data_IF_573675141068
#
_entry.id   IF_573675141068
#
_cell.length_a   1.000
_cell.length_b   1.000
_cell.length_c   1.000
_cell.angle_alpha   90.00
_cell.angle_beta   90.00
_cell.angle_gamma   90.00
#
_symmetry.space_group_name_H-M   'P 1'
#
loop_
_entity.id
_entity.type
_entity.pdbx_description
1 polymer ?
#
# COMPACT_ATOMS: atom_id res chain seq x y z
N UNK A 1 3.55 -24.28 21.72
CA UNK A 1 4.75 -24.43 22.06
C UNK A 1 5.63 -24.43 20.17
N UNK A 2 5.88 -25.86 19.51
CA UNK A 2 6.26 -25.84 18.63
C UNK A 2 5.88 -25.41 17.30
N UNK A 3 4.83 -25.11 17.14
CA UNK A 3 3.90 -23.79 15.77
C UNK A 3 4.10 -22.43 16.24
N UNK A 4 4.00 -21.98 17.22
CA UNK A 4 4.34 -21.01 17.64
C UNK A 4 5.86 -20.28 17.49
N UNK A 5 6.93 -20.74 18.02
CA UNK A 5 7.85 -20.49 17.48
C UNK A 5 8.45 -20.79 15.79
N UNK A 6 7.60 -21.48 15.39
CA UNK A 6 7.94 -21.21 13.58
C UNK A 6 7.32 -20.57 12.70
N UNK A 7 6.49 -19.77 13.41
CA UNK A 7 5.28 -18.43 13.53
C UNK A 7 5.89 -17.18 13.47
N UNK A 8 6.50 -17.14 14.66
CA UNK A 8 8.05 -16.31 15.42
C UNK A 8 8.59 -15.66 14.07
N UNK A 9 9.44 -17.08 13.90
CA UNK A 9 10.91 -16.81 12.73
C UNK A 9 10.20 -16.60 11.03
N UNK A 10 8.63 -16.80 10.91
CA UNK A 10 8.48 -17.16 9.55
C UNK A 10 8.17 -15.19 9.80
N UNK A 11 7.88 -14.62 10.58
CA UNK A 11 6.94 -13.81 10.45
C UNK A 11 8.17 -12.47 10.74
N UNK A 12 9.50 -12.86 11.42
CA UNK A 12 10.48 -12.02 11.74
C UNK A 12 10.90 -11.79 10.07
N UNK A 13 11.29 -13.01 9.56
CA UNK A 13 11.87 -13.07 8.14
C UNK A 13 11.03 -12.25 7.60
N UNK A 14 9.72 -12.29 7.24
CA UNK A 14 8.61 -11.36 6.62
C UNK A 14 9.05 -9.63 7.16
N UNK A 15 8.96 -9.45 8.61
CA UNK A 15 9.27 -8.28 8.97
C UNK A 15 10.74 -7.48 8.13
N UNK A 16 11.66 -8.47 8.13
CA UNK A 16 12.90 -8.02 7.56
C UNK A 16 12.95 -7.75 6.17
N UNK A 17 12.24 -8.45 5.53
CA UNK A 17 11.92 -8.33 4.39
C UNK A 17 11.33 -7.07 3.91
N UNK A 18 10.10 -6.80 4.47
CA UNK A 18 9.32 -5.49 4.29
C UNK A 18 10.25 -4.34 4.58
N UNK A 19 10.83 -4.57 6.13
CA UNK A 19 11.67 -3.37 5.93
C UNK A 19 12.71 -3.18 5.02
N UNK A 20 13.33 -3.99 4.59
CA UNK A 20 14.93 -4.04 3.79
C UNK A 20 13.64 -3.54 2.18
N UNK A 21 12.77 -3.53 1.59
CA UNK A 21 12.05 -2.99 0.92
C UNK A 21 12.31 -1.81 0.91
N UNK A 22 10.78 -1.58 2.32
CA UNK A 22 10.94 -0.09 2.67
C UNK A 22 12.04 0.85 2.86
N UNK A 23 13.58 0.39 2.99
CA UNK A 23 14.13 1.09 3.29
C UNK A 23 15.28 1.57 1.75
N UNK A 24 14.95 0.29 0.81
CA UNK A 24 15.56 0.59 -0.51
C UNK A 24 14.52 1.99 -1.19
N UNK A 25 13.19 1.90 -0.71
CA UNK A 25 12.10 2.96 -1.47
C UNK A 25 12.68 3.99 -0.80
N UNK A 26 13.06 4.15 0.53
CA UNK A 26 12.97 5.80 0.66
C UNK A 26 14.34 6.04 0.54
N UNK A 27 15.55 5.41 -0.18
CA UNK A 27 16.94 5.81 0.08
C UNK A 27 16.39 6.43 -1.87
N UNK A 28 16.15 5.76 -2.61
CA UNK A 28 15.47 6.22 -3.86
C UNK A 28 14.59 7.57 -4.02
N UNK A 29 13.80 7.21 -3.57
CA UNK A 29 12.93 8.83 -3.19
C UNK A 29 13.73 10.08 -2.91
N UNK A 30 14.74 9.67 -2.02
CA UNK A 30 15.28 10.82 -1.54
C UNK A 30 16.48 11.53 -2.40
N UNK A 31 17.22 10.25 -3.19
CA UNK A 31 17.87 10.32 -4.55
C UNK A 31 16.91 11.15 -5.65
N UNK A 32 16.13 10.63 -6.04
CA UNK A 32 14.85 11.62 -6.72
C UNK A 32 15.01 12.63 -6.57
N UNK A 33 14.33 13.02 -5.31
CA UNK A 33 14.14 14.63 -4.56
C UNK A 33 15.30 15.33 -4.74
N UNK A 34 16.76 14.82 -4.40
CA UNK A 34 18.12 15.44 -4.63
C UNK A 34 17.90 16.39 -5.88
N UNK A 35 17.35 15.15 -6.84
CA UNK A 35 18.04 15.43 -8.50
C UNK A 35 17.14 16.90 -8.50
N UNK A 36 15.71 16.53 -8.45
CA UNK A 36 14.66 17.65 -8.39
C UNK A 36 14.93 18.87 -7.51
N UNK A 37 15.35 18.77 -6.84
CA UNK A 37 16.25 19.92 -6.28
C UNK A 37 17.12 20.87 -6.88
N UNK A 38 18.23 19.76 -7.44
CA UNK A 38 18.87 20.33 -8.01
C UNK A 38 18.72 21.26 -9.23
N UNK A 39 18.04 20.37 -10.43
CA UNK A 39 16.85 21.13 -11.13
C UNK A 39 15.96 22.29 -11.04
N UNK A 40 15.83 22.06 -10.09
CA UNK A 40 14.93 23.47 -9.47
C UNK A 40 15.90 24.85 -9.27
N UNK A 41 17.08 24.45 -8.74
CA UNK A 41 17.82 25.56 -7.95
C UNK A 41 18.73 25.86 -9.51
N UNK A 42 19.03 25.03 -10.62
CA UNK A 42 19.62 25.40 -11.80
C UNK A 42 18.99 26.15 -12.73
N UNK A 43 17.51 25.81 -12.43
CA UNK A 43 16.49 26.46 -13.54
C UNK A 43 16.27 27.94 -13.03
N UNK A 44 15.91 28.41 -11.86
CA UNK A 44 15.71 29.52 -11.55
C UNK A 44 17.16 30.33 -11.47
N UNK A 45 18.42 29.97 -11.04
CA UNK A 45 19.73 30.50 -11.25
C UNK A 45 19.78 31.33 -12.66
N UNK A 46 19.55 30.00 -13.61
CA UNK A 46 19.45 30.59 -15.22
C UNK A 46 18.62 31.38 -15.84
N UNK A 47 17.45 31.78 -14.64
CA UNK A 47 17.12 33.00 -14.91
C UNK A 47 16.81 33.75 -13.89
N UNK A 48 17.73 34.24 -13.58
CA UNK A 48 18.41 35.26 -12.96
C UNK A 48 17.64 35.28 -11.64
N UNK A 49 16.88 34.42 -10.91
CA UNK A 49 16.52 34.33 -9.53
C UNK A 49 17.12 34.84 -8.54
N UNK A 50 17.58 35.46 -7.37
CA UNK A 50 18.43 35.33 -6.30
C UNK A 50 18.16 34.32 -5.37
N UNK A 51 19.19 33.65 -4.93
CA UNK A 51 19.65 32.77 -3.71
C UNK A 51 18.70 32.70 -3.14
N UNK A 52 18.37 34.25 -2.34
CA UNK A 52 17.86 34.04 -1.31
C UNK A 52 16.64 33.87 -1.34
N UNK A 53 15.67 34.04 -2.26
CA UNK A 53 14.52 33.53 -3.33
C UNK A 53 14.18 32.15 -3.56
N UNK A 54 14.82 31.66 -4.12
CA UNK A 54 15.35 30.29 -4.58
C UNK A 54 15.42 29.49 -2.90
N UNK A 55 16.01 30.13 -1.35
CA UNK A 55 16.12 29.05 -0.67
C UNK A 55 14.93 29.73 0.18
N UNK A 56 14.17 30.85 0.17
CA UNK A 56 12.73 31.22 0.80
C UNK A 56 11.88 29.90 0.55
N UNK A 57 11.92 29.88 -1.33
CA UNK A 57 10.87 29.22 -1.82
C UNK A 57 10.90 27.93 -1.53
N UNK A 58 12.30 26.79 -1.33
CA UNK A 58 12.77 25.80 -0.67
C UNK A 58 12.12 25.84 0.96
N UNK A 59 12.13 26.42 1.97
CA UNK A 59 11.78 26.78 2.94
C UNK A 59 10.23 26.77 3.06
N UNK A 60 9.74 27.49 2.60
CA UNK A 60 8.11 27.66 2.11
C UNK A 60 7.72 26.04 1.67
N UNK A 61 8.52 25.40 0.35
CA UNK A 61 8.06 24.46 -0.29
C UNK A 61 7.94 23.05 1.07
N UNK A 62 9.14 23.10 2.27
CA UNK A 62 9.44 22.17 3.14
C UNK A 62 8.41 22.37 4.20
N UNK A 63 8.01 23.51 4.52
CA UNK A 63 7.17 23.71 5.60
C UNK A 63 5.73 23.71 5.31
N UNK A 64 5.14 23.79 4.00
CA UNK A 64 4.00 23.57 3.75
C UNK A 64 3.65 22.97 2.76
N UNK A 65 4.30 21.57 2.81
CA UNK A 65 4.48 20.32 1.91
C UNK A 65 4.04 20.55 0.22
N UNK A 66 4.64 21.25 -0.42
CA UNK A 66 5.23 22.01 -1.35
C UNK A 66 5.29 20.99 -2.34
N UNK A 67 5.74 20.84 -3.81
CA UNK A 67 5.71 20.01 -4.54
C UNK A 67 7.07 19.51 -4.53
N UNK A 68 8.12 19.40 -4.17
CA UNK A 68 9.50 18.81 -3.71
C UNK A 68 9.49 18.01 -2.38
N UNK A 69 9.14 18.71 -1.21
CA UNK A 69 9.42 17.97 -0.15
C UNK A 69 7.51 17.20 0.04
N UNK A 70 6.64 17.89 -0.68
CA UNK A 70 5.31 17.57 -0.71
C UNK A 70 5.33 15.78 -1.36
N UNK A 71 5.66 15.97 -2.55
CA UNK A 71 5.66 14.75 -3.08
C UNK A 71 6.26 13.73 -2.11
N UNK A 72 7.62 13.94 -2.07
CA UNK A 72 8.54 12.78 -1.23
C UNK A 72 7.92 12.26 0.19
N UNK A 73 7.40 13.36 1.09
CA UNK A 73 6.64 12.66 2.10
C UNK A 73 5.60 12.19 1.66
N UNK A 74 5.10 12.39 0.72
CA UNK A 74 3.50 11.82 0.36
C UNK A 74 3.98 10.53 -0.09
N UNK A 75 5.19 10.28 -1.13
CA UNK A 75 5.64 8.80 -1.44
C UNK A 75 6.12 8.27 -0.30
N UNK A 76 6.84 8.75 1.02
CA UNK A 76 7.05 7.86 1.73
C UNK A 76 6.06 7.19 2.44
N UNK A 77 4.35 8.20 3.07
CA UNK A 77 3.85 7.81 3.50
C UNK A 77 2.84 6.80 3.28
N UNK A 78 2.66 6.60 1.57
CA UNK A 78 2.48 5.56 0.79
C UNK A 78 3.32 4.35 0.75
N UNK A 79 4.06 4.24 1.14
CA UNK A 79 5.16 3.33 1.08
C UNK A 79 4.74 2.97 2.34
N UNK A 80 5.13 3.34 3.32
CA UNK A 80 4.73 2.99 4.67
C UNK A 80 3.52 2.42 4.64
N UNK A 81 2.55 2.82 4.40
CA UNK A 81 1.22 2.32 4.43
C UNK A 81 1.04 1.49 3.94
N UNK A 82 1.65 1.12 2.46
CA UNK A 82 1.49 -0.50 1.81
C UNK A 82 2.11 -1.51 2.47
N UNK A 83 3.64 -1.33 3.18
CA UNK A 83 4.47 -2.24 3.69
C UNK A 83 3.54 -2.73 4.81
N UNK A 84 3.32 -1.57 5.80
CA UNK A 84 2.14 -1.95 6.93
C UNK A 84 0.92 -3.24 6.50
N UNK A 85 0.45 -2.65 5.61
CA UNK A 85 -0.81 -3.35 5.09
C UNK A 85 -0.66 -5.15 4.52
N UNK A 86 0.95 -4.66 3.81
CA UNK A 86 2.00 -6.41 3.30
C UNK A 86 1.93 -7.13 4.75
N UNK A 87 2.49 -6.37 5.79
CA UNK A 87 3.17 -7.52 6.98
C UNK A 87 1.87 -7.61 7.02
N UNK A 88 0.95 -6.80 7.81
CA UNK A 88 -0.27 -7.55 8.31
C UNK A 88 -1.35 -8.57 7.48
N UNK A 89 -1.27 -8.67 6.03
CA UNK A 89 -1.58 -9.47 5.32
C UNK A 89 -0.97 -10.64 5.66
N UNK A 90 0.23 -10.92 5.30
CA UNK A 90 1.52 -11.50 5.36
C UNK A 90 1.63 -12.61 6.89
N UNK A 91 1.38 -11.93 7.89
CA UNK A 91 1.37 -12.14 9.32
C UNK A 91 0.03 -13.22 9.04
N UNK A 92 -0.56 -12.59 8.78
CA UNK A 92 -2.13 -13.41 9.03
C UNK A 92 -2.63 -14.75 7.78
N UNK A 93 -1.52 -14.54 7.30
CA UNK A 93 -1.83 -15.80 6.09
C UNK A 93 -0.79 -16.78 6.41
N UNK A 94 0.50 -16.47 7.36
CA UNK A 94 1.81 -17.52 8.07
C UNK A 94 0.51 -18.05 9.18
N UNK A 95 -0.19 -17.29 9.98
CA UNK A 95 -0.49 -17.34 11.24
C UNK A 95 -1.66 -18.52 10.77
N UNK A 96 -2.58 -18.06 9.71
CA UNK A 96 -4.08 -18.95 9.38
C UNK A 96 -3.42 -20.30 8.53
N UNK A 97 -2.39 -19.95 8.12
CA UNK A 97 -1.59 -21.56 7.69
C UNK A 97 -1.57 -21.44 5.88
N UNK A 98 -2.06 -20.43 5.30
CA UNK A 98 -2.68 -19.93 3.94
C UNK A 98 -1.22 -20.70 2.94
N UNK A 99 -2.01 -21.65 2.18
CA UNK A 99 -0.90 -22.00 1.16
C UNK A 99 -0.75 -21.48 -0.09
N UNK A 100 0.34 -21.49 -0.96
CA UNK A 100 0.21 -20.91 -2.45
C UNK A 100 -1.17 -21.58 -3.06
N UNK A 101 -1.54 -22.69 -2.95
CA UNK A 101 -2.36 -23.10 -3.89
C UNK A 101 -3.76 -23.25 -3.20
N UNK A 102 -4.11 -22.84 -1.98
CA UNK A 102 -5.57 -22.62 -1.40
C UNK A 102 -6.06 -21.39 -2.29
N UNK A 103 -7.13 -22.02 -2.57
CA UNK A 103 -8.84 -21.10 -3.03
C UNK A 103 -8.73 -19.79 -2.38
N UNK A 104 -8.51 -18.42 -3.14
CA UNK A 104 -9.10 -17.50 -1.99
C UNK A 104 -9.97 -16.32 -2.71
N UNK A 105 -10.93 -15.99 -2.01
CA UNK A 105 -12.08 -15.24 -3.24
C UNK A 105 -11.68 -14.14 -2.33
N UNK A 106 -11.62 -13.16 -3.87
CA UNK A 106 -11.61 -11.52 -3.57
C UNK A 106 -13.24 -11.29 -3.05
N UNK A 107 -12.71 -9.99 -2.02
CA UNK A 107 -13.97 -9.46 -1.32
C UNK A 107 -13.78 -8.54 -1.57
N UNK A 108 -14.62 -7.56 -2.41
CA UNK A 108 -14.48 -6.00 -2.65
C UNK A 108 -15.25 -5.42 -1.58
N UNK A 109 -14.32 -4.69 -1.00
CA UNK A 109 -15.05 -3.43 0.36
C UNK A 109 -15.20 -2.00 -0.78
N UNK A 110 -16.28 -1.39 0.55
CA UNK A 110 -16.98 -0.02 -0.18
C UNK A 110 -16.74 0.84 1.04
N UNK A 111 -15.66 2.00 0.86
CA UNK A 111 -15.80 2.75 1.82
C UNK A 111 -16.70 3.78 2.25
N UNK A 112 -17.37 4.01 1.57
CA UNK A 112 -18.49 5.10 1.92
C UNK A 112 -20.00 4.63 1.42
N UNK A 113 -20.91 5.44 2.60
CA UNK A 113 -21.98 5.02 2.34
C UNK A 113 -22.52 5.55 0.36
N UNK A 114 -23.09 4.62 -0.07
CA UNK A 114 -23.84 4.92 -1.54
C UNK A 114 -22.55 4.73 -2.44
N UNK A 115 -21.40 4.60 -2.24
CA UNK A 115 -20.07 4.37 -3.03
C UNK A 115 -19.91 3.21 -3.23
N UNK A 116 -19.57 2.62 -4.64
CA UNK A 116 -19.11 1.43 -5.24
C UNK A 116 -17.95 1.55 -4.58
N UNK A 117 -16.95 0.01 -4.45
CA UNK A 117 -16.29 -0.17 -4.37
C UNK A 117 -15.36 0.18 -5.53
N UNK A 118 -13.83 -0.26 -5.60
CA UNK A 118 -12.73 0.87 -6.32
C UNK A 118 -13.18 -0.21 -7.93
N UNK A 119 -13.23 0.36 -8.80
CA UNK A 119 -13.39 0.25 -10.38
C UNK A 119 -12.39 -1.04 -10.17
N UNK A 120 -11.29 -1.34 -10.27
CA UNK A 120 -10.65 -2.44 -10.33
C UNK A 120 -10.87 -3.63 -9.20
N UNK A 121 -11.55 -3.27 -7.97
CA UNK A 121 -12.18 -4.31 -7.29
C UNK A 121 -12.85 -4.76 -8.05
N UNK A 122 -14.09 -4.08 -8.16
CA UNK A 122 -15.73 -4.47 -8.16
C UNK A 122 -15.40 -5.43 -9.04
N UNK A 123 -14.99 -5.66 -10.71
CA UNK A 123 -14.94 -6.38 -11.11
C UNK A 123 -14.33 -8.28 -10.52
N UNK A 124 -13.41 -7.73 -9.47
CA UNK A 124 -12.73 -8.83 -8.78
C UNK A 124 -13.77 -9.88 -8.10
N UNK A 125 -14.71 -8.67 -7.19
CA UNK A 125 -15.72 -9.74 -6.01
C UNK A 125 -16.41 -10.97 -6.26
N UNK A 126 -16.06 -11.93 -5.55
CA UNK A 126 -16.27 -13.07 -5.58
C UNK A 126 -15.78 -14.14 -6.42
N UNK A 127 -14.56 -13.43 -7.30
CA UNK A 127 -13.74 -14.53 -7.90
C UNK A 127 -12.99 -14.91 -6.88
N UNK A 128 -12.75 -16.47 -7.72
CA UNK A 128 -11.94 -17.72 -6.79
C UNK A 128 -10.36 -17.51 -7.67
N UNK A 129 -9.59 -17.93 -7.29
CA UNK A 129 -8.24 -17.73 -7.70
C UNK A 129 -7.14 -18.50 -6.45
N UNK A 130 -6.29 -19.15 -6.60
CA UNK A 130 -4.93 -19.42 -5.69
C UNK A 130 -4.64 -18.10 -5.23
N UNK A 131 -4.53 -18.76 -4.21
CA UNK A 131 -3.27 -17.31 -2.92
C UNK A 131 -1.77 -17.03 -3.57
N UNK A 132 -1.58 -18.28 -4.80
CA UNK A 132 -0.27 -17.46 -5.44
C UNK A 132 -0.77 -17.12 -6.91
N UNK A 133 -1.65 -17.00 -7.63
CA UNK A 133 -2.45 -16.38 -8.44
C UNK A 133 -2.88 -14.88 -7.93
N UNK A 134 -3.19 -15.23 -6.72
CA UNK A 134 -3.53 -13.48 -6.26
C UNK A 134 -2.53 -12.64 -5.91
N UNK A 135 -1.30 -13.61 -5.28
CA UNK A 135 0.24 -12.96 -4.93
C UNK A 135 0.60 -11.57 -6.78
N UNK A 136 0.42 -12.76 -7.58
CA UNK A 136 0.92 -12.45 -9.21
C UNK A 136 -0.25 -11.33 -9.65
N UNK A 137 -1.18 -11.61 -9.84
CA UNK A 137 -2.44 -10.71 -9.76
C UNK A 137 -2.39 -9.18 -9.37
N UNK A 138 -1.72 -8.85 -7.98
CA UNK A 138 -1.64 -8.09 -7.05
C UNK A 138 -3.16 -8.30 -6.02
N UNK A 139 -2.12 -8.20 -4.80
CA UNK A 139 -3.02 -8.02 -3.71
C UNK A 139 -3.26 -6.77 -3.11
N UNK A 140 -4.65 -7.01 -2.50
CA UNK A 140 -4.91 -5.74 -1.72
C UNK A 140 -3.76 -4.94 -1.10
N UNK A 141 -3.77 -3.53 -1.15
CA UNK A 141 -2.53 -2.40 -0.87
C UNK A 141 -1.15 -3.05 -1.40
N UNK A 142 -1.01 -3.47 -2.30
CA UNK A 142 0.61 -3.50 -2.90
C UNK A 142 0.62 -2.33 -4.16
N UNK A 143 -0.60 -1.71 -4.20
CA UNK A 143 0.05 -0.53 -5.07
C UNK A 143 -0.61 -0.64 -6.62
N UNK A 144 -1.25 -2.33 -6.87
CA UNK A 144 -1.28 -2.30 -8.06
C UNK A 144 -2.83 -1.91 -8.87
N UNK A 145 -3.65 -1.11 -8.00
CA UNK A 145 -5.02 -0.85 -8.15
C UNK A 145 -5.11 1.05 -8.12
N UNK A 146 -5.95 1.64 -8.42
CA UNK A 146 -5.98 3.10 -8.38
C UNK A 146 -6.23 3.79 -6.92
N UNK A 147 -6.34 2.40 -5.69
CA UNK A 147 -6.62 2.63 -4.47
C UNK A 147 -5.25 1.93 -3.99
N UNK A 148 -4.38 1.66 -4.59
CA UNK A 148 -3.06 1.91 -4.20
C UNK A 148 -2.64 0.87 -2.86
N UNK A 149 -1.64 1.86 -2.12
CA UNK A 149 -1.49 1.26 -0.49
C UNK A 149 -3.02 1.53 0.14
N UNK A 150 -4.12 2.09 0.27
CA UNK A 150 -5.02 2.43 0.15
C UNK A 150 -6.12 1.60 0.16
N UNK A 151 -6.14 0.28 -0.25
CA UNK A 151 -7.09 -0.81 -0.83
C UNK A 151 -7.50 -1.43 0.26
N UNK A 152 -9.15 -1.21 0.33
CA UNK A 152 -9.36 -2.04 1.86
C UNK A 152 -10.16 -3.51 1.30
N UNK A 153 -10.09 -3.62 0.37
CA UNK A 153 -10.38 -5.02 -0.13
C UNK A 153 -9.62 -6.09 0.84
N UNK A 154 -10.14 -7.36 0.97
CA UNK A 154 -9.71 -8.34 1.27
C UNK A 154 -9.63 -9.83 0.44
N UNK A 155 -8.65 -10.80 0.91
CA UNK A 155 -8.48 -12.19 0.38
C UNK A 155 -9.61 -13.21 1.67
N UNK A 156 -10.68 -13.97 1.83
CA UNK A 156 -10.72 -14.71 2.38
C UNK A 156 -10.77 -16.24 1.87
N UNK A 157 -10.40 -17.27 2.67
CA UNK A 157 -10.61 -18.88 1.89
C UNK A 157 -12.22 -18.93 1.14
N UNK A 158 -11.99 -19.75 0.02
CA UNK A 158 -13.34 -19.79 -0.83
C UNK A 158 -14.40 -20.57 0.43
N UNK A 159 -14.08 -21.39 1.00
CA UNK A 159 -14.49 -22.18 2.21
C UNK A 159 -15.57 -20.90 3.40
N UNK A 160 -14.67 -19.73 3.69
CA UNK A 160 -15.24 -19.09 4.24
C UNK A 160 -16.75 -18.13 3.78
N UNK A 161 -16.22 -18.04 2.71
CA UNK A 161 -17.39 -17.31 2.04
C UNK A 161 -18.35 -18.28 1.58
N UNK A 162 -18.22 -19.45 1.17
CA UNK A 162 -19.18 -20.49 0.79
C UNK A 162 -20.53 -20.44 1.63
N UNK A 163 -21.94 -19.80 1.51
CA UNK A 163 -22.46 -19.79 2.58
C UNK A 163 -22.83 -18.91 3.64
N UNK A 164 -21.99 -17.93 3.36
CA UNK A 164 -22.66 -16.32 3.80
C UNK A 164 -23.11 -15.30 2.88
N UNK A 165 -24.15 -15.39 2.86
CA UNK A 165 -24.77 -14.00 2.29
C UNK A 165 -24.15 -12.21 2.37
N UNK A 166 -24.03 -11.94 3.09
CA UNK A 166 -23.20 -10.92 3.51
C UNK A 166 -22.13 -10.58 2.30
N UNK A 167 -21.71 -11.45 2.07
CA UNK A 167 -19.92 -11.45 1.35
C UNK A 167 -20.38 -11.54 -0.16
N UNK A 168 -21.79 -11.49 -0.64
CA UNK A 168 -22.28 -11.91 -2.36
C UNK A 168 -22.61 -10.56 -2.83
N UNK A 169 -22.28 -9.36 -2.35
CA UNK A 169 -22.13 -8.40 -2.36
C UNK A 169 -20.81 -7.69 -1.72
N UNK A 170 -20.44 -6.70 -2.59
CA UNK A 170 -19.73 -5.51 -1.87
C UNK A 170 -19.20 -5.35 -0.39
N UNK A 171 -18.57 -5.26 0.06
CA UNK A 171 -19.02 -5.21 1.67
C UNK A 171 -18.91 -3.93 1.93
N UNK A 172 -20.15 -3.40 2.58
CA UNK A 172 -19.76 -2.28 3.32
C UNK A 172 -19.39 -1.59 4.59
N UNK A 173 -18.23 -0.86 4.74
CA UNK A 173 -18.03 -0.26 6.14
C UNK A 173 -18.75 0.92 6.34
N UNK A 174 -19.74 1.27 7.37
CA UNK A 174 -20.53 1.97 7.58
C UNK A 174 -20.01 2.95 8.81
N UNK A 175 -19.53 3.85 8.76
CA UNK A 175 -18.88 4.88 10.26
C UNK A 175 -20.31 5.17 11.21
N UNK A 176 -20.04 4.38 11.96
CA UNK A 176 -20.53 4.48 13.41
C UNK A 176 -20.24 5.49 13.58
N UNK A 177 -21.05 6.38 13.82
CA UNK A 177 -20.43 7.88 14.51
C UNK A 177 -20.14 8.04 16.08
#
# INVERSE_FOLDING_TARGET
MKREAAWGVAIEKLADDVIGTLTINIRAKAAKTALTLKEYVDTLRASGIADSVIRQNLDDDLTNGGRIFGEFFRGISMDVTGRIGELTRGSAAIRDGVQPDDNMTWVAVSMTEGDKACPDCTPRHGEVDTYQNWVLRGLPKTGWSVCRAHCKCILLRESDVNGEESLKEPVRITKEN
#
